data_IF_626772529685
#
_entry.id   IF_626772529685
#
_cell.length_a   1.000
_cell.length_b   1.000
_cell.length_c   1.000
_cell.angle_alpha   90.00
_cell.angle_beta   90.00
_cell.angle_gamma   90.00
#
_symmetry.space_group_name_H-M   'P 1'
#
loop_
_entity.id
_entity.type
_entity.pdbx_description
1 polymer ?
#
# COMPACT_ATOMS: atom_id res chain seq x y z
N UNK A 1 -5.34 17.31 -1.98
CA UNK A 1 -6.85 16.90 -1.83
C UNK A 1 -7.34 15.81 -2.56
N UNK A 2 -8.03 15.25 -1.72
CA UNK A 2 -8.50 13.99 -2.52
C UNK A 2 -9.10 14.12 -3.85
N UNK A 3 -9.52 14.68 -4.29
CA UNK A 3 -10.29 15.52 -5.75
C UNK A 3 -9.36 15.63 -7.08
N UNK A 4 -7.55 15.61 -6.94
CA UNK A 4 -6.93 15.03 -7.53
C UNK A 4 -6.63 13.89 -7.87
N UNK A 5 -7.48 12.70 -6.81
CA UNK A 5 -6.95 11.63 -7.17
C UNK A 5 -8.23 10.98 -8.41
N UNK A 6 -9.27 12.01 -7.75
CA UNK A 6 -10.53 11.19 -8.55
C UNK A 6 -10.08 12.14 -9.95
N UNK A 7 -9.71 13.44 -10.57
CA UNK A 7 -9.56 13.94 -11.67
C UNK A 7 -8.78 13.07 -12.49
N UNK A 8 -7.45 12.44 -11.75
CA UNK A 8 -6.94 11.34 -12.32
C UNK A 8 -7.45 10.11 -12.54
N UNK A 9 -8.22 9.56 -12.02
CA UNK A 9 -9.09 8.17 -12.29
C UNK A 9 -8.28 7.10 -11.58
N UNK A 10 -7.63 7.64 -10.55
CA UNK A 10 -7.21 6.39 -9.19
C UNK A 10 -7.98 6.21 -8.34
N UNK A 11 -9.30 6.84 -7.97
CA UNK A 11 -10.41 6.52 -7.11
C UNK A 11 -11.56 7.60 -8.00
N UNK A 12 -12.55 6.32 -7.94
CA UNK A 12 -14.06 6.49 -8.70
C UNK A 12 -14.80 8.00 -8.25
N UNK A 13 -15.27 8.67 -8.41
CA UNK A 13 -16.54 9.59 -7.87
C UNK A 13 -16.77 9.61 -6.75
N UNK A 14 -17.17 10.36 -5.57
CA UNK A 14 -17.67 9.97 -4.83
C UNK A 14 -19.14 9.78 -5.02
N UNK A 15 -20.03 8.93 -4.46
CA UNK A 15 -21.62 8.81 -4.74
C UNK A 15 -22.36 9.65 -3.34
N UNK A 16 -23.56 10.68 -3.99
CA UNK A 16 -24.36 11.47 -3.11
C UNK A 16 -23.08 11.98 -1.84
N UNK A 17 -21.71 12.55 -2.72
CA UNK A 17 -20.68 13.52 -1.68
C UNK A 17 -20.07 12.23 -0.82
N UNK A 18 -20.37 11.11 -0.64
CA UNK A 18 -19.83 9.76 0.31
C UNK A 18 -18.86 9.40 -0.65
N UNK A 19 -17.60 8.98 -0.14
CA UNK A 19 -16.99 7.70 -0.73
C UNK A 19 -16.97 6.28 0.67
N UNK A 20 -17.40 5.33 -0.74
CA UNK A 20 -17.10 4.24 -0.34
C UNK A 20 -16.30 3.12 0.68
N UNK A 21 -16.38 2.19 1.17
CA UNK A 21 -14.89 1.75 1.85
C UNK A 21 -13.96 1.22 0.94
N UNK A 22 -14.32 1.17 -0.67
CA UNK A 22 -13.36 0.55 -1.59
C UNK A 22 -12.44 1.72 -1.75
N UNK A 23 -13.18 3.36 -2.29
CA UNK A 23 -12.50 4.23 -2.38
C UNK A 23 -11.71 4.45 -1.02
N UNK A 24 -11.97 4.61 0.03
CA UNK A 24 -11.10 5.12 1.51
C UNK A 24 -10.17 4.08 1.18
N UNK A 25 -10.05 2.66 1.05
CA UNK A 25 -8.72 1.47 1.00
C UNK A 25 -8.12 2.07 0.20
N UNK A 26 -8.60 2.12 -1.03
CA UNK A 26 -7.76 2.75 -1.93
C UNK A 26 -6.94 4.24 -1.65
N UNK A 27 -7.41 5.13 -0.89
CA UNK A 27 -6.92 6.50 -0.39
C UNK A 27 -5.58 5.99 0.35
N UNK A 28 -6.32 5.33 1.71
CA UNK A 28 -5.30 4.49 2.58
C UNK A 28 -3.91 4.00 1.95
N UNK A 29 -4.11 3.11 0.99
CA UNK A 29 -2.94 1.87 0.16
C UNK A 29 -2.32 3.65 -0.60
N UNK A 30 -2.91 4.41 -1.19
CA UNK A 30 -1.96 5.42 -2.06
C UNK A 30 -1.33 6.34 -1.28
N UNK A 31 -1.73 6.98 0.11
CA UNK A 31 -1.31 7.40 1.16
C UNK A 31 0.10 7.53 1.17
N UNK A 32 0.10 5.57 1.58
CA UNK A 32 1.25 5.08 2.39
C UNK A 32 2.43 4.97 0.81
N UNK A 33 1.91 3.99 -0.24
CA UNK A 33 2.66 3.67 -1.39
C UNK A 33 3.08 5.01 -2.05
N UNK A 34 2.70 5.65 -2.20
CA UNK A 34 3.13 6.89 -2.51
C UNK A 34 4.54 7.86 -2.09
N UNK A 35 4.98 7.29 -0.65
CA UNK A 35 5.88 7.63 -0.35
C UNK A 35 7.17 6.92 -0.92
N UNK A 36 7.44 6.07 -1.30
CA UNK A 36 8.55 5.47 -2.27
C UNK A 36 8.29 4.88 -3.57
N UNK A 37 6.79 5.32 -4.38
CA UNK A 37 6.26 4.98 -5.82
C UNK A 37 6.07 5.83 -5.94
N UNK A 38 6.15 6.16 -7.35
CA UNK A 38 5.25 7.22 -8.81
C UNK A 38 3.90 6.82 -8.71
N UNK A 39 3.31 8.24 -8.81
CA UNK A 39 1.64 7.78 -9.06
C UNK A 39 1.43 6.77 -10.26
N UNK A 40 2.34 6.70 -11.62
CA UNK A 40 2.36 5.85 -12.60
C UNK A 40 2.52 4.66 -12.37
N UNK A 41 3.45 4.58 -11.37
CA UNK A 41 3.82 3.15 -11.09
C UNK A 41 2.38 2.03 -9.53
N UNK A 42 1.74 2.87 -8.90
CA UNK A 42 1.14 2.70 -8.59
C UNK A 42 -0.50 2.82 -9.14
N UNK A 43 -0.65 3.07 -10.43
CA UNK A 43 -1.60 2.75 -11.15
C UNK A 43 -1.32 1.51 -11.89
N UNK A 44 0.23 0.81 -12.34
CA UNK A 44 0.81 -0.40 -12.70
C UNK A 44 0.49 -1.47 -11.64
N UNK A 45 0.33 -0.89 -10.36
CA UNK A 45 0.31 -1.97 -9.48
C UNK A 45 -1.15 -2.43 -8.85
N UNK A 46 -1.93 -1.21 -9.00
CA UNK A 46 -3.67 -1.91 -8.74
C UNK A 46 -3.77 -2.52 -10.09
N UNK A 47 -3.42 -2.48 -11.11
CA UNK A 47 -3.81 -3.27 -11.91
C UNK A 47 -3.29 -4.69 -12.05
N UNK A 48 -2.20 -5.20 -12.15
CA UNK A 48 -1.96 -6.24 -11.39
C UNK A 48 -2.47 -7.13 -10.35
N UNK A 49 -2.59 -6.41 -9.49
CA UNK A 49 -3.82 -6.60 -8.02
C UNK A 49 -5.21 -6.47 -8.95
N UNK A 50 -5.87 -6.19 -9.78
CA UNK A 50 -7.18 -6.30 -9.85
C UNK A 50 -6.85 -7.41 -11.36
N UNK A 51 -6.05 -8.16 -11.60
CA UNK A 51 -5.95 -9.53 -12.40
C UNK A 51 -5.54 -10.60 -11.67
N UNK A 52 -5.44 -10.36 -10.48
CA UNK A 52 -5.01 -11.48 -9.14
C UNK A 52 -5.82 -11.54 -8.57
N UNK A 53 -6.86 -11.04 -7.76
CA UNK A 53 -7.96 -10.63 -6.89
C UNK A 53 -8.94 -9.58 -6.77
N UNK A 54 -9.66 -9.78 -6.28
CA UNK A 54 -10.68 -8.52 -6.21
C UNK A 54 -10.54 -7.59 -4.64
N UNK A 55 -10.90 -6.51 -5.12
CA UNK A 55 -10.47 -4.87 -4.07
C UNK A 55 -10.24 -5.19 -3.02
N UNK A 56 -11.17 -6.17 -2.46
CA UNK A 56 -11.27 -6.82 -0.61
C UNK A 56 -10.17 -7.46 -0.52
N UNK A 57 -10.11 -8.78 -1.28
CA UNK A 57 -8.75 -9.37 -0.46
C UNK A 57 -7.57 -8.72 -1.16
N UNK A 58 -7.48 -8.17 -2.23
CA UNK A 58 -6.14 -7.36 -2.02
C UNK A 58 -5.63 -6.20 -1.03
N UNK A 59 -6.80 -5.50 -0.90
CA UNK A 59 -6.66 -4.63 0.44
C UNK A 59 -6.76 -5.65 1.69
N UNK A 60 -6.73 -6.68 1.75
CA UNK A 60 -6.86 -7.44 2.78
C UNK A 60 -5.28 -8.17 3.18
N UNK A 61 -4.85 -8.45 1.94
CA UNK A 61 -3.65 -9.21 2.14
C UNK A 61 -2.24 -8.13 1.65
N UNK A 62 -3.00 -6.62 1.23
CA UNK A 62 -1.91 -5.66 2.05
C UNK A 62 -1.63 -5.29 3.10
N UNK A 63 -2.92 -5.15 3.78
CA UNK A 63 -3.06 -5.36 5.23
C UNK A 63 -2.23 -5.80 6.03
N UNK A 64 -2.74 -7.43 5.97
CA UNK A 64 -1.55 -8.70 6.91
C UNK A 64 -0.33 -8.15 6.50
N UNK A 65 0.70 -8.29 5.41
CA UNK A 65 1.58 -7.92 5.03
C UNK A 65 2.42 -6.50 5.67
N UNK A 66 1.36 -5.56 5.37
CA UNK A 66 1.73 -4.05 5.96
C UNK A 66 2.32 -4.52 7.84
N UNK A 67 1.05 -5.00 8.42
CA UNK A 67 1.03 -5.31 9.51
C UNK A 67 2.33 -6.24 9.82
N UNK A 68 2.30 -7.29 9.44
CA UNK A 68 3.57 -8.15 9.90
C UNK A 68 5.07 -7.74 9.91
N UNK A 69 4.84 -6.93 8.32
CA UNK A 69 6.55 -6.00 8.42
C UNK A 69 6.81 -4.99 9.12
N UNK A 70 5.59 -4.54 9.39
CA UNK A 70 5.82 -3.40 10.46
C UNK A 70 6.23 -3.79 11.97
N UNK A 71 5.31 -4.37 12.09
CA UNK A 71 6.42 -5.74 13.72
C UNK A 71 7.46 -6.27 13.63
N UNK A 72 7.27 -7.08 12.42
CA UNK A 72 8.23 -7.26 12.33
C UNK A 72 10.05 -6.29 12.36
N UNK A 73 9.95 -5.59 11.68
CA UNK A 73 10.90 -4.34 11.96
C UNK A 73 11.07 -3.66 12.83
N UNK A 74 10.16 -3.32 13.65
CA UNK A 74 10.14 -2.57 15.02
C UNK A 74 10.29 -3.46 16.46
N UNK A 75 10.33 -4.74 15.95
CA UNK A 75 9.97 -5.94 17.33
C UNK A 75 11.91 -6.85 17.75
N UNK A 76 12.32 -7.07 16.07
CA UNK A 76 13.32 -8.02 15.45
C UNK A 76 14.16 -7.51 14.14
N UNK A 77 13.64 -6.14 13.90
CA UNK A 77 14.33 -5.78 12.42
C UNK A 77 14.80 -7.08 11.34
N UNK A 78 13.94 -8.06 11.43
CA UNK A 78 14.33 -9.05 10.32
C UNK A 78 13.07 -9.26 9.85
N UNK A 79 12.92 -9.23 8.82
CA UNK A 79 11.52 -8.71 7.41
C UNK A 79 11.83 -10.32 6.67
N UNK A 80 10.54 -10.89 7.23
CA UNK A 80 10.68 -11.95 6.15
C UNK A 80 9.49 -11.88 4.87
N UNK A 81 9.51 -12.95 3.77
CA UNK A 81 8.96 -12.10 3.12
C UNK A 81 7.46 -13.51 3.68
N UNK A 82 6.27 -13.09 3.59
CA UNK A 82 5.23 -13.65 3.65
C UNK A 82 4.48 -14.49 3.03
N UNK A 83 4.72 -14.37 1.90
CA UNK A 83 4.43 -15.23 0.71
C UNK A 83 5.95 -16.77 0.42
N UNK A 84 4.90 -17.44 -0.01
CA UNK A 84 5.73 -18.76 -0.64
C UNK A 84 6.39 -17.87 -2.39
N UNK A 85 7.26 -17.69 -2.73
CA UNK A 85 7.99 -17.53 -4.17
C UNK A 85 7.11 -18.56 -5.20
N UNK A 86 6.24 -19.10 -5.70
CA UNK A 86 5.85 -19.48 -6.39
C UNK A 86 5.69 -19.07 -7.92
N UNK A 87 6.28 -18.14 -8.43
CA UNK A 87 6.22 -17.01 -9.38
C UNK A 87 4.90 -15.97 -9.24
N UNK A 88 4.84 -15.87 -8.76
CA UNK A 88 4.08 -14.84 -8.41
C UNK A 88 4.26 -13.20 -8.10
N UNK A 89 4.67 -12.53 -9.40
CA UNK A 89 5.64 -11.19 -9.61
C UNK A 89 4.89 -10.47 -8.52
N UNK A 90 3.55 -9.97 -7.84
CA UNK A 90 2.45 -9.40 -7.96
C UNK A 90 2.50 -9.22 -6.06
N UNK A 91 2.78 -10.70 -5.37
CA UNK A 91 2.92 -10.97 -4.16
C UNK A 91 4.78 -9.88 -3.76
N UNK A 92 5.41 -10.09 -4.77
CA UNK A 92 7.00 -9.93 -4.56
C UNK A 92 6.94 -7.93 -4.82
N UNK A 93 6.28 -7.66 -5.84
CA UNK A 93 6.08 -6.10 -6.30
C UNK A 93 5.42 -6.00 -4.41
N UNK A 94 4.46 -6.36 -4.51
CA UNK A 94 3.48 -5.72 -2.67
C UNK A 94 4.68 -6.01 -1.89
N UNK A 95 5.15 -7.09 -1.48
CA UNK A 95 6.32 -7.25 -0.17
C UNK A 95 7.23 -6.57 -0.37
N UNK A 96 7.42 -5.95 -1.48
CA UNK A 96 9.27 -4.68 -1.25
C UNK A 96 8.29 -3.74 -1.61
N UNK A 97 7.73 -3.59 -1.96
CA UNK A 97 6.54 -1.52 -1.62
C UNK A 97 6.47 -1.95 -0.08
N UNK A 98 5.51 -2.59 0.55
CA UNK A 98 5.45 -2.84 2.21
C UNK A 98 6.70 -2.90 2.82
N UNK A 99 7.75 -3.61 2.60
CA UNK A 99 9.11 -2.96 3.05
C UNK A 99 9.47 -1.91 2.83
N UNK A 100 9.76 -1.39 1.65
CA UNK A 100 10.29 0.21 1.33
C UNK A 100 9.37 0.86 2.33
N UNK A 101 7.76 0.82 2.41
CA UNK A 101 7.06 1.99 3.11
C UNK A 101 7.27 1.74 4.66
N UNK A 102 7.30 0.42 4.82
CA UNK A 102 7.82 0.07 6.40
C UNK A 102 9.30 0.75 7.45
N UNK A 103 10.17 0.49 6.39
CA UNK A 103 11.43 1.62 6.40
C UNK A 103 11.26 3.02 6.48
N UNK A 104 10.44 3.19 5.63
CA UNK A 104 10.09 5.09 5.75
C UNK A 104 9.68 5.29 7.02
N UNK A 105 8.77 4.57 7.68
CA UNK A 105 7.83 4.81 8.76
C UNK A 105 8.99 4.63 9.74
N UNK A 106 9.81 3.63 9.95
CA UNK A 106 10.59 3.47 10.86
C UNK A 106 11.58 4.30 11.18
N UNK A 107 12.13 5.02 9.58
CA UNK A 107 13.40 5.86 9.44
C UNK A 107 12.44 7.56 10.26
N UNK A 108 11.61 7.81 9.63
CA UNK A 108 10.82 8.92 10.26
C UNK A 108 10.92 8.74 11.75
N UNK A 109 10.92 7.94 12.22
CA UNK A 109 10.52 7.88 13.91
C UNK A 109 11.68 8.48 14.64
N UNK A 110 12.86 8.83 13.93
CA UNK A 110 13.78 8.65 14.48
C UNK A 110 14.67 10.71 13.77
N UNK A 111 13.52 11.06 13.25
CA UNK A 111 13.37 12.62 12.80
C UNK A 111 12.82 13.52 12.92
N UNK A 112 11.69 13.14 13.60
CA UNK A 112 10.29 13.32 13.80
C UNK A 112 10.70 14.42 15.56
N UNK A 113 11.47 13.88 16.25
CA UNK A 113 11.87 13.80 17.59
C UNK A 113 12.98 15.13 17.11
N UNK A 114 13.08 15.92 16.09
CA UNK A 114 13.81 17.00 16.33
C UNK A 114 12.74 18.06 16.43
N UNK A 115 11.81 18.55 16.56
CA UNK A 115 10.61 19.57 16.79
C UNK A 115 10.37 19.86 17.89
#
# INVERSE_FOLDING_TARGET
MISNYVKKGYIKSPVKKQYNAEQIASLFFITLVKKVLSMENIEKLFRIQEETADKQTAYNSFCEEFEVTLSALFDTHIIEPTFIDQGDDGKKILHSTVTAVAHVIYLNQWFDDDK
#
